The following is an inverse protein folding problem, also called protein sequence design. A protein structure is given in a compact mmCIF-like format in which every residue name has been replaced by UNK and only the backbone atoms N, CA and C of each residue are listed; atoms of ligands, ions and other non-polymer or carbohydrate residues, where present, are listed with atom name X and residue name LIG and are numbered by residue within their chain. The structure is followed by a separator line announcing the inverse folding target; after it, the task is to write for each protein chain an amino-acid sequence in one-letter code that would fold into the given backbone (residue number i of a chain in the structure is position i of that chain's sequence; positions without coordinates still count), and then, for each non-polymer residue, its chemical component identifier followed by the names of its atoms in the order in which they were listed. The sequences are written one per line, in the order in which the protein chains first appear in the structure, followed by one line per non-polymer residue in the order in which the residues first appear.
data_IF_824813336591
#
_entry.id   IF_824813336591
#
_cell.length_a   1.000
_cell.length_b   1.000
_cell.length_c   1.000
_cell.angle_alpha   90.00
_cell.angle_beta   90.00
_cell.angle_gamma   90.00
#
_symmetry.space_group_name_H-M   'P 1'
#
loop_
_entity.id
_entity.type
_entity.pdbx_description
1 polymer ?
#
# COMPACT_ATOMS: atom_id res chain seq x y z
N UNK A 1 -3.08 40.10 -2.19
CA UNK A 1 -2.95 38.62 -1.95
C UNK A 1 -1.86 37.38 -2.73
N UNK A 2 -0.57 37.44 -2.25
CA UNK A 2 -0.15 36.65 -3.34
C UNK A 2 0.46 35.19 -2.72
N UNK A 3 0.49 34.20 -3.19
CA UNK A 3 0.62 32.78 -2.88
C UNK A 3 2.51 32.74 -2.71
N UNK A 4 2.94 32.77 -1.81
CA UNK A 4 4.80 32.24 -2.14
C UNK A 4 4.66 31.17 -2.77
N UNK A 5 5.92 30.96 -3.63
CA UNK A 5 6.03 29.59 -5.09
C UNK A 5 6.05 28.91 -4.03
N UNK A 6 5.75 27.69 -4.70
CA UNK A 6 6.57 26.20 -4.08
C UNK A 6 7.85 26.00 -4.11
N UNK A 7 8.26 26.10 -2.77
CA UNK A 7 9.98 25.85 -2.66
C UNK A 7 10.12 24.77 -2.87
N UNK A 8 10.88 24.19 -3.86
CA UNK A 8 11.15 22.17 -3.62
C UNK A 8 12.27 22.58 -2.61
N UNK A 9 12.57 22.08 -1.39
CA UNK A 9 13.17 21.92 -1.23
C UNK A 9 14.11 20.85 -1.02
N UNK A 10 14.61 20.46 -2.17
CA UNK A 10 15.34 19.03 -2.31
C UNK A 10 16.69 18.79 -0.83
N UNK A 11 15.80 17.67 -0.35
CA UNK A 11 16.51 17.08 0.88
C UNK A 11 17.99 17.14 0.39
N UNK A 12 18.33 16.95 1.23
CA UNK A 12 20.11 16.63 1.10
C UNK A 12 20.23 15.22 1.26
N UNK A 13 21.53 15.50 0.44
CA UNK A 13 21.91 13.41 0.54
C UNK A 13 21.60 12.89 1.44
N UNK A 14 22.13 13.46 2.85
CA UNK A 14 22.08 12.68 4.81
C UNK A 14 21.21 12.84 4.56
N UNK A 15 20.12 13.79 4.61
CA UNK A 15 18.44 13.85 5.09
C UNK A 15 17.77 12.49 4.47
N UNK A 16 18.05 12.20 3.00
CA UNK A 16 17.62 11.20 2.37
C UNK A 16 18.19 10.17 2.54
N UNK A 17 19.17 9.46 2.85
CA UNK A 17 19.46 8.84 3.48
C UNK A 17 19.24 8.40 5.03
N UNK A 18 19.40 9.15 5.74
CA UNK A 18 18.68 9.02 7.07
C UNK A 18 17.40 9.02 6.99
N UNK A 19 16.03 9.21 5.99
CA UNK A 19 14.95 8.80 6.10
C UNK A 19 14.63 7.49 5.02
N UNK A 20 15.40 6.97 4.12
CA UNK A 20 15.06 5.43 3.53
C UNK A 20 15.80 4.78 4.95
N UNK A 21 16.57 5.16 5.93
CA UNK A 21 17.36 4.48 6.86
C UNK A 21 15.95 3.98 7.92
N UNK A 22 15.26 5.56 8.53
CA UNK A 22 14.21 5.30 9.46
C UNK A 22 12.46 4.50 8.87
N UNK A 23 12.84 4.83 7.74
CA UNK A 23 11.80 3.84 6.71
C UNK A 23 11.93 2.88 6.86
N UNK A 24 12.93 2.09 6.60
CA UNK A 24 13.10 0.35 6.82
C UNK A 24 12.99 0.04 8.29
N UNK A 25 13.38 0.67 9.13
CA UNK A 25 13.89 0.00 10.60
C UNK A 25 12.04 0.26 10.93
N UNK A 26 11.29 1.27 10.45
CA UNK A 26 9.64 1.15 10.97
C UNK A 26 9.64 0.30 10.16
N UNK A 27 9.77 -0.37 9.29
CA UNK A 27 8.78 -0.96 8.33
C UNK A 27 9.35 -3.05 8.80
N UNK A 28 10.37 -3.19 9.27
CA UNK A 28 11.08 -4.05 10.59
C UNK A 28 10.61 -4.25 11.41
N UNK A 29 9.84 -3.07 12.02
CA UNK A 29 8.69 -3.62 13.40
C UNK A 29 7.69 -4.43 13.41
N UNK A 30 6.98 -4.28 11.82
CA UNK A 30 6.29 -5.04 11.57
C UNK A 30 6.56 -6.48 10.97
N UNK A 31 5.63 -7.11 11.07
CA UNK A 31 5.34 -8.60 10.69
C UNK A 31 4.26 -8.79 9.45
N UNK A 32 5.71 -8.62 8.13
CA UNK A 32 4.03 -8.77 6.86
C UNK A 32 3.69 -10.39 6.60
N UNK A 33 3.06 -10.55 6.16
CA UNK A 33 2.34 -11.40 5.27
C UNK A 33 2.18 -11.56 3.82
N UNK A 34 2.09 -10.47 3.24
CA UNK A 34 1.74 -10.40 1.69
C UNK A 34 3.10 -9.31 1.21
N UNK A 35 3.48 -9.74 0.10
CA UNK A 35 3.77 -8.45 -0.37
C UNK A 35 2.83 -8.60 -1.84
N UNK A 36 2.03 -7.45 -2.14
CA UNK A 36 1.19 -6.83 -2.80
C UNK A 36 1.31 -6.62 -4.22
N UNK A 37 1.38 -6.41 -5.40
CA UNK A 37 1.38 -5.33 -6.14
C UNK A 37 0.31 -5.03 -6.99
N UNK A 38 -0.34 -3.89 -7.09
CA UNK A 38 -1.37 -3.22 -8.08
C UNK A 38 -0.96 -2.48 -8.70
N UNK A 39 -0.84 -3.00 -9.75
CA UNK A 39 -0.72 -2.76 -11.49
C UNK A 39 -2.16 -2.01 -11.98
N UNK A 40 -1.46 -0.75 -12.52
CA UNK A 40 -2.63 0.14 -13.52
C UNK A 40 -2.69 -0.59 -14.93
N UNK A 41 -1.48 -1.19 -15.85
CA UNK A 41 -1.67 -1.35 -16.84
C UNK A 41 -2.22 -0.13 -17.89
N UNK A 42 -2.35 0.95 -17.39
CA UNK A 42 -2.72 2.44 -18.01
C UNK A 42 -1.07 3.31 -17.77
N UNK A 43 -0.58 4.04 -18.68
CA UNK A 43 0.29 4.47 -18.91
C UNK A 43 0.16 6.12 -18.32
N UNK A 44 -1.00 6.32 -18.52
CA UNK A 44 -2.33 7.59 -18.25
C UNK A 44 -2.64 8.16 -17.03
N UNK A 45 -2.55 6.54 -16.25
CA UNK A 45 -2.95 6.78 -14.72
C UNK A 45 -2.32 7.85 -14.16
N UNK A 46 -3.54 9.09 -13.83
CA UNK A 46 -2.35 9.72 -12.95
C UNK A 46 -2.46 9.26 -11.32
N UNK A 47 -1.36 9.74 -11.17
CA UNK A 47 -1.18 10.17 -9.29
C UNK A 47 -2.74 9.40 -8.39
N UNK A 48 -3.24 10.91 -8.18
CA UNK A 48 -4.53 10.81 -7.57
C UNK A 48 -5.50 9.59 -7.96
N UNK A 49 -5.68 9.51 -9.11
CA UNK A 49 -6.46 8.71 -9.43
C UNK A 49 -6.18 6.81 -8.59
N UNK A 50 -4.63 7.00 -8.62
CA UNK A 50 -3.87 5.56 -8.13
C UNK A 50 -4.06 5.28 -6.59
N UNK A 51 -3.99 6.84 -6.06
CA UNK A 51 -4.23 6.80 -4.48
C UNK A 51 -6.13 6.71 -4.82
N UNK A 52 -6.74 7.20 -5.29
CA UNK A 52 -8.31 7.47 -4.83
C UNK A 52 -8.39 5.21 -5.27
N UNK A 53 -7.97 4.88 -6.16
CA UNK A 53 -8.00 3.35 -6.30
C UNK A 53 -7.37 2.84 -5.15
N UNK A 54 -6.53 2.95 -4.21
CA UNK A 54 -6.19 1.73 -3.37
C UNK A 54 -6.74 2.76 -2.44
N UNK A 55 -7.07 3.25 -1.95
CA UNK A 55 -8.40 3.48 -0.94
C UNK A 55 -9.47 2.94 -1.24
N UNK A 56 -10.53 3.12 -2.13
CA UNK A 56 -11.21 2.25 -2.66
C UNK A 56 -10.85 0.73 -2.68
N UNK A 57 -10.05 0.49 -2.32
CA UNK A 57 -9.33 -1.20 -3.03
C UNK A 57 -9.23 -1.83 -1.02
N UNK A 58 -8.34 -0.58 -0.38
CA UNK A 58 -8.32 -1.29 0.95
C UNK A 58 -9.79 -1.12 1.81
N UNK A 59 -10.54 -0.29 1.82
CA UNK A 59 -12.10 -0.50 2.09
C UNK A 59 -12.80 -1.80 1.44
N UNK A 60 -12.86 -1.92 0.64
CA UNK A 60 -13.31 -3.52 -0.26
C UNK A 60 -13.06 -4.72 0.40
N UNK A 61 -11.15 -4.34 0.28
CA UNK A 61 -10.45 -5.68 0.89
C UNK A 61 -10.98 -5.78 2.28
N UNK A 62 -10.68 -4.77 2.98
CA UNK A 62 -11.34 -4.59 4.40
C UNK A 62 -12.65 -4.92 4.85
N UNK A 63 -13.99 -4.93 4.07
CA UNK A 63 -15.24 -4.86 4.26
C UNK A 63 -15.42 -7.26 3.92
N UNK A 64 -14.37 -7.10 2.68
CA UNK A 64 -14.24 -8.87 2.41
C UNK A 64 -13.61 -9.69 3.93
N UNK A 65 -12.99 -9.36 4.19
CA UNK A 65 -12.00 -10.26 5.38
C UNK A 65 -12.11 -9.53 6.74
N UNK A 66 -12.86 -8.46 6.94
CA UNK A 66 -13.02 -8.06 8.36
C UNK A 66 -14.93 -8.31 8.34
N UNK A 67 -15.16 -8.00 7.49
CA UNK A 67 -17.05 -7.56 7.57
C UNK A 67 -17.97 -6.40 7.07
N UNK A 68 -18.68 -6.40 7.37
CA UNK A 68 -19.44 -5.21 6.93
C UNK A 68 -19.29 -4.31 8.39
N UNK A 69 -18.86 -4.29 9.39
CA UNK A 69 -18.15 -3.54 10.42
C UNK A 69 -17.17 -3.17 10.67
N UNK A 70 -16.13 -3.69 9.77
CA UNK A 70 -14.88 -3.19 9.48
C UNK A 70 -14.54 -2.00 9.50
N UNK A 71 -15.04 -0.68 9.03
CA UNK A 71 -14.79 0.46 10.52
C UNK A 71 -14.85 0.56 11.99
N UNK A 72 -15.73 0.08 12.25
CA UNK A 72 -15.58 -0.15 14.01
C UNK A 72 -14.54 -1.31 14.45
N UNK A 73 -13.67 -1.71 13.67
CA UNK A 73 -12.87 -2.88 13.81
C UNK A 73 -11.41 -2.35 13.80
N UNK A 74 -11.10 -1.42 13.87
CA UNK A 74 -9.57 -0.40 13.12
C UNK A 74 -8.24 -1.56 13.51
N UNK A 75 -8.22 -2.50 14.64
CA UNK A 75 -6.94 -2.99 14.92
C UNK A 75 -7.23 -4.67 14.31
N UNK A 76 -8.67 -4.74 13.92
CA UNK A 76 -8.57 -6.32 12.90
C UNK A 76 -8.13 -5.84 11.27
N UNK A 77 -8.01 -4.89 10.72
CA UNK A 77 -7.81 -4.46 9.40
C UNK A 77 -6.61 -4.90 8.79
N UNK A 78 -6.53 -4.80 8.07
CA UNK A 78 -5.24 -5.00 6.86
C UNK A 78 -4.65 -4.07 6.93
N UNK A 79 -3.35 -4.07 7.67
CA UNK A 79 -2.44 -3.02 8.12
C UNK A 79 -1.39 -3.29 6.76
N UNK A 80 -1.01 -1.81 6.14
CA UNK A 80 -0.29 -1.71 4.72
C UNK A 80 0.57 -0.85 4.82
N UNK A 81 1.71 -0.78 4.09
CA UNK A 81 2.50 0.27 3.29
C UNK A 81 2.68 0.06 1.84
N UNK A 82 2.11 1.24 1.24
CA UNK A 82 2.16 1.40 0.10
C UNK A 82 3.31 2.74 -0.43
N UNK A 83 4.22 1.94 -1.65
CA UNK A 83 5.38 3.00 -2.69
C UNK A 83 5.18 2.63 -4.07
N UNK A 84 4.37 4.31 -4.56
CA UNK A 84 4.07 3.91 -6.16
C UNK A 84 5.64 3.90 -6.93
N UNK A 85 5.66 3.14 -7.56
CA UNK A 85 6.39 3.04 -8.80
C UNK A 85 6.42 3.60 -10.21
N UNK A 86 7.34 3.89 -10.36
CA UNK A 86 6.65 4.54 -12.29
C UNK A 86 5.76 5.22 -12.65
N UNK A 87 5.56 6.25 -11.40
CA UNK A 87 4.37 7.39 -11.43
C UNK A 87 3.90 7.52 -12.46
N UNK A 88 4.99 8.06 -13.73
CA UNK A 88 4.91 8.61 -14.99
C UNK A 88 4.99 7.85 -16.41
N UNK A 89 4.94 6.67 -16.42
CA UNK A 89 4.78 5.31 -17.16
C UNK A 89 3.90 4.48 -17.12
N UNK A 90 4.04 3.89 -15.64
CA UNK A 90 3.29 2.63 -15.48
C UNK A 90 2.97 2.36 -14.24
N UNK A 91 2.46 3.31 -13.22
CA UNK A 91 2.45 3.56 -12.25
C UNK A 91 1.40 2.11 -11.58
N UNK A 92 2.41 1.67 -10.11
CA UNK A 92 1.73 0.63 -9.65
C UNK A 92 2.42 0.70 -8.16
N UNK A 93 1.30 0.18 -7.65
CA UNK A 93 1.82 0.56 -5.77
C UNK A 93 2.36 -0.95 -5.52
N UNK A 94 3.39 -0.95 -4.51
CA UNK A 94 4.33 -2.09 -3.99
C UNK A 94 3.80 -2.03 -3.12
N UNK A 95 2.71 -2.77 -2.87
CA UNK A 95 2.27 -3.20 -0.65
C UNK A 95 3.15 -4.37 0.22
N UNK A 96 3.66 -3.50 1.75
CA UNK A 96 4.29 -4.59 2.54
C UNK A 96 2.87 -4.30 3.69
N UNK A 97 2.45 -5.60 3.44
CA UNK A 97 0.70 -5.94 4.04
C UNK A 97 0.55 -6.90 5.13
N UNK A 98 -0.09 -7.08 6.04
CA UNK A 98 -0.30 -7.93 7.29
C UNK A 98 -1.33 -7.55 7.60
N UNK A 99 -1.75 -9.17 8.24
CA UNK A 99 -3.30 -9.26 8.79
C UNK A 99 -3.21 -9.69 10.53
N UNK A 100 -4.41 -8.93 10.46
CA UNK A 100 -4.49 -9.40 12.50
C UNK A 100 -4.41 -11.43 12.00
N UNK A 101 -3.54 -11.82 13.10
CA UNK A 101 -3.29 -13.74 13.01
C UNK A 101 -4.71 -13.44 14.08
N UNK A 102 -5.24 -13.12 14.79
CA UNK A 102 -6.63 -13.77 15.59
C UNK A 102 -7.53 -13.55 14.83
N UNK A 103 -7.70 -12.85 13.76
CA UNK A 103 -8.96 -12.34 12.51
C UNK A 103 -8.80 -13.87 12.17
N UNK A 104 -7.76 -14.13 11.51
CA UNK A 104 -7.28 -15.21 10.89
C UNK A 104 -8.03 -16.71 11.18
N UNK A 105 -7.67 -16.46 12.64
CA UNK A 105 -8.62 -17.61 13.63
C UNK A 105 -9.70 -17.66 13.63
N UNK A 106 -10.63 -16.60 14.23
CA UNK A 106 -11.47 -15.95 13.88
C UNK A 106 -12.21 -16.52 12.65
N UNK A 107 -11.67 -16.30 11.76
CA UNK A 107 -12.66 -16.60 10.43
C UNK A 107 -11.80 -17.67 9.54
N UNK A 108 -11.10 -18.61 9.65
CA UNK A 108 -10.56 -19.73 9.43
C UNK A 108 -11.22 -20.52 8.60
N UNK A 109 -12.32 -21.06 8.59
CA UNK A 109 -13.57 -21.88 7.19
C UNK A 109 -13.80 -20.64 6.71
N UNK A 110 -13.84 -19.45 6.36
CA UNK A 110 -14.21 -18.40 5.63
C UNK A 110 -12.77 -18.13 4.96
N UNK A 111 -11.64 -17.87 5.69
CA UNK A 111 -10.37 -18.13 4.48
C UNK A 111 -10.06 -19.38 4.02
N UNK A 112 -10.53 -20.33 4.26
CA UNK A 112 -10.42 -22.15 4.09
C UNK A 112 -11.14 -21.72 2.23
N UNK A 113 -12.30 -20.59 2.44
CA UNK A 113 -13.30 -21.24 1.63
C UNK A 113 -13.23 -20.51 0.19
N UNK A 114 -12.53 -19.46 0.42
CA UNK A 114 -11.99 -18.36 -0.51
C UNK A 114 -10.61 -18.33 -0.87
N UNK A 115 -10.36 -18.01 -2.35
CA UNK A 115 -8.99 -17.81 -2.79
C UNK A 115 -8.77 -16.24 -2.03
N UNK A 116 -8.42 -15.95 -1.79
CA UNK A 116 -7.98 -14.41 -0.61
C UNK A 116 -7.14 -13.68 -2.26
N UNK A 117 -5.84 -13.67 -2.65
CA UNK A 117 -5.61 -13.36 -3.81
C UNK A 117 -6.61 -12.87 -5.06
N UNK A 118 -6.81 -14.09 -5.20
CA UNK A 118 -8.29 -13.94 -6.21
C UNK A 118 -9.27 -12.63 -5.99
N UNK A 119 -9.77 -12.99 -4.94
CA UNK A 119 -10.86 -11.96 -4.48
C UNK A 119 -10.12 -10.86 -4.34
N UNK A 120 -8.62 -10.74 -4.00
CA UNK A 120 -8.06 -8.52 -3.96
C UNK A 120 -7.49 -8.59 -5.57
N UNK A 121 -7.26 -9.40 -6.08
CA UNK A 121 -7.12 -8.93 -7.74
C UNK A 121 -8.71 -8.74 -8.20
N UNK A 122 -9.90 -9.23 -8.29
CA UNK A 122 -11.11 -9.37 -8.52
C UNK A 122 -11.49 -7.13 -8.00
N UNK A 123 -11.52 -7.05 -7.18
CA UNK A 123 -11.31 -6.35 -6.00
C UNK A 123 -10.65 -5.01 -7.09
N UNK A 124 -9.44 -5.38 -6.96
CA UNK A 124 -8.86 -3.98 -7.72
C UNK A 124 -8.90 -3.85 -9.74
N UNK A 125 -9.14 -5.13 -10.19
CA UNK A 125 -9.69 -4.78 -11.58
C UNK A 125 -10.42 -4.68 -11.75
N UNK A 126 -11.65 -4.42 -10.86
CA UNK A 126 -13.28 -3.44 -10.73
C UNK A 126 -12.89 -2.29 -10.58
N UNK A 127 -11.92 -1.70 -9.57
CA UNK A 127 -11.78 -0.45 -9.78
C UNK A 127 -10.89 0.16 -10.58
N UNK A 128 -9.60 -0.16 -11.19
CA UNK A 128 -9.43 -0.17 -12.23
C UNK A 128 -9.33 -1.19 -13.57
N UNK A 129 -10.33 -0.43 -14.59
CA UNK A 129 -10.07 -1.74 -15.61
C UNK A 129 -9.03 -2.07 -16.61
N UNK A 130 -8.67 -3.42 -15.95
CA UNK A 130 -7.13 -3.70 -17.28
C UNK A 130 -5.83 -3.42 -16.03
N UNK A 131 -6.04 -3.53 -14.98
CA UNK A 131 -5.25 -3.24 -14.15
C UNK A 131 -5.03 -4.85 -13.27
N UNK A 132 -4.04 -5.30 -12.55
CA UNK A 132 -3.86 -6.69 -12.12
C UNK A 132 -3.31 -5.90 -10.41
N UNK A 133 -3.67 -7.48 -9.56
CA UNK A 133 -3.28 -7.36 -8.51
C UNK A 133 -2.68 -8.69 -8.06
N UNK A 134 -0.99 -8.70 -7.69
CA UNK A 134 -0.35 -9.66 -7.65
C UNK A 134 -0.20 -10.10 -6.10
N UNK A 135 -0.48 -10.99 -5.65
CA UNK A 135 -0.46 -11.28 -3.72
C UNK A 135 0.41 -12.45 -4.23
N UNK A 136 1.81 -11.80 -3.61
CA UNK A 136 2.93 -13.31 -2.74
C UNK A 136 2.72 -13.00 -1.42
N UNK A 137 3.73 -14.15 -0.69
CA UNK A 137 3.56 -14.20 0.55
C UNK A 137 5.26 -13.38 0.66
N UNK A 138 5.33 -12.61 1.80
CA UNK A 138 6.40 -11.86 2.46
C UNK A 138 7.50 -12.72 2.42
N UNK A 139 8.20 -12.70 2.05
CA UNK A 139 9.72 -14.07 1.93
C UNK A 139 10.75 -13.22 2.89
N UNK A 140 11.59 -11.88 2.89
CA UNK A 140 12.28 -11.32 3.72
C UNK A 140 12.44 -10.38 3.14
N UNK A 141 13.90 -9.72 4.05
CA UNK A 141 14.27 -7.79 4.00
C UNK A 141 14.34 -7.43 3.08
N UNK A 142 14.57 -8.30 1.34
CA UNK A 142 15.07 -7.91 0.45
C UNK A 142 13.66 -7.53 -0.34
N UNK A 143 12.45 -7.72 0.08
CA UNK A 143 11.44 -6.76 -0.38
C UNK A 143 11.14 -5.52 0.57
N UNK A 144 11.75 -5.68 1.90
CA UNK A 144 11.95 -3.99 2.08
C UNK A 144 12.66 -3.17 1.39
N UNK A 145 13.84 -3.84 1.40
CA UNK A 145 14.84 -2.94 0.61
C UNK A 145 14.59 -2.70 -0.65
N UNK A 146 13.60 -3.46 -1.31
CA UNK A 146 13.32 -3.16 -2.92
C UNK A 146 11.71 -1.77 -3.15
N UNK A 147 10.97 -2.02 -1.55
CA UNK A 147 10.08 -1.27 -1.86
C UNK A 147 10.31 0.04 -1.59
N UNK A 148 11.31 0.09 -0.50
CA UNK A 148 12.09 1.21 0.00
C UNK A 148 13.21 2.33 -1.06
N UNK A 149 13.71 1.60 -1.75
CA UNK A 149 14.65 1.51 -3.29
C UNK A 149 14.64 3.13 -3.61
N UNK A 150 13.14 3.74 -4.44
CA UNK A 150 13.13 4.84 -4.45
C UNK A 150 12.38 5.74 -3.58
N UNK A 151 12.18 5.55 -2.20
CA UNK A 151 11.52 6.03 -1.27
C UNK A 151 11.50 7.56 -1.37
N UNK A 152 13.11 7.96 -1.59
CA UNK A 152 13.78 9.39 -1.32
C UNK A 152 12.88 10.05 -2.64
N UNK A 153 12.52 9.44 -3.39
CA UNK A 153 11.56 9.91 -4.59
C UNK A 153 10.41 10.59 -4.55
N UNK A 154 10.21 9.13 -3.49
CA UNK A 154 8.54 9.38 -3.61
C UNK A 154 8.33 10.34 -2.54
N UNK A 155 9.08 10.97 -0.96
CA UNK A 155 9.09 12.09 -0.48
C UNK A 155 8.71 12.87 -0.71
N UNK A 156 9.63 13.58 -2.01
CA UNK A 156 9.71 14.71 -2.96
C UNK A 156 8.22 15.07 -3.70
N UNK A 157 7.27 13.73 -3.91
CA UNK A 157 6.18 13.88 -4.50
C UNK A 157 5.29 13.37 -4.11
N UNK A 158 4.92 13.22 -2.84
CA UNK A 158 4.24 12.69 -1.46
C UNK A 158 3.50 10.76 -2.34
N UNK A 159 4.87 10.15 -3.27
CA UNK A 159 4.23 9.36 -3.80
C UNK A 159 4.48 7.64 -2.75
N UNK A 160 4.10 8.32 -1.65
CA UNK A 160 3.78 6.99 -0.49
C UNK A 160 2.60 7.16 0.15
N UNK A 161 2.19 5.97 0.86
CA UNK A 161 0.36 6.06 1.25
C UNK A 161 1.07 4.72 2.42
N UNK A 162 0.29 5.14 3.36
CA UNK A 162 0.01 3.58 4.44
C UNK A 162 -1.43 3.35 4.94
N UNK A 163 -1.68 2.17 5.42
CA UNK A 163 -3.19 1.90 5.74
C UNK A 163 -3.35 2.92 7.04
N UNK A 164 -1.89 3.02 8.08
CA UNK A 164 -2.17 4.22 9.36
C UNK A 164 -2.10 5.85 9.08
N UNK A 165 -1.86 5.80 8.04
CA UNK A 165 -1.91 7.74 7.32
C UNK A 165 -3.43 7.72 6.95
N UNK A 166 -4.54 6.86 6.67
CA UNK A 166 -5.72 6.99 6.74
C UNK A 166 -6.53 6.82 7.83
N UNK A 167 -5.95 6.27 8.79
CA UNK A 167 -6.90 5.88 10.13
C UNK A 167 -6.30 7.41 10.86
N UNK A 168 -5.64 8.18 11.02
CA UNK A 168 -5.72 9.46 11.25
C UNK A 168 -6.42 10.96 10.98
N UNK A 169 -7.51 10.36 10.57
CA UNK A 169 -8.75 11.41 10.07
C UNK A 169 -9.40 11.88 11.17
#
# INVERSE_FOLDING_TARGET
MSYPPHGTSSLKADDRYRAVKEMRERLRRHHFDYFITLTANDPTASYDKMKRALKNWDARVNRLIVGSNWQERPDERLLWFAFLEKADSNPHWHLLAEMDPDLIVRRQAFFDSIDISLEMDRIWSHLVPGGTCDVQPFRDEGAIQYVTKDYHRAMDRDHFASHLDYIRV
#
